data_IF_937051133512
#
_entry.id   IF_937051133512
#
_cell.length_a   1.000
_cell.length_b   1.000
_cell.length_c   1.000
_cell.angle_alpha   90.00
_cell.angle_beta   90.00
_cell.angle_gamma   90.00
#
_symmetry.space_group_name_H-M   'P 1'
#
loop_
_entity.id
_entity.type
_entity.pdbx_description
1 polymer ?
#
# COMPACT_ATOMS: atom_id res chain seq x y z
N UNK A 1 -8.75 28.58 -13.48
CA UNK A 1 -8.88 27.14 -13.10
C UNK A 1 -9.45 26.19 -13.87
N UNK A 2 -8.65 25.26 -14.91
CA UNK A 2 -8.80 23.90 -15.47
C UNK A 2 -8.91 23.23 -14.61
N UNK A 3 -10.34 22.46 -14.85
CA UNK A 3 -10.24 20.92 -13.95
C UNK A 3 -11.07 19.83 -15.46
N UNK A 4 -10.15 18.51 -14.56
CA UNK A 4 -9.78 17.63 -16.10
C UNK A 4 -10.22 16.39 -15.19
N UNK A 5 -11.49 15.79 -15.04
CA UNK A 5 -11.52 14.50 -14.39
C UNK A 5 -10.14 13.81 -14.92
N UNK A 6 -9.64 12.78 -13.16
CA UNK A 6 -8.64 11.69 -13.00
C UNK A 6 -9.67 10.37 -13.27
N UNK A 7 -9.35 9.43 -14.13
CA UNK A 7 -9.73 8.08 -14.53
C UNK A 7 -8.57 7.21 -12.99
N UNK A 8 -9.47 7.12 -12.32
CA UNK A 8 -9.05 5.98 -10.96
C UNK A 8 -8.79 4.54 -11.31
N UNK A 9 -7.89 4.41 -11.42
CA UNK A 9 -7.79 2.73 -11.82
C UNK A 9 -8.65 1.83 -10.83
N UNK A 10 -9.06 2.85 -10.09
CA UNK A 10 -9.95 1.93 -8.58
C UNK A 10 -10.93 2.25 -8.31
N UNK A 11 -12.43 1.35 -7.81
CA UNK A 11 -13.49 1.92 -7.21
C UNK A 11 -13.01 2.73 -6.03
N UNK A 12 -13.26 4.04 -5.79
CA UNK A 12 -13.14 5.39 -4.93
C UNK A 12 -14.21 5.73 -4.69
N UNK A 13 -14.70 6.25 -3.92
CA UNK A 13 -15.72 6.79 -3.37
C UNK A 13 -15.69 7.80 -3.65
N UNK A 14 -14.54 8.76 -3.57
CA UNK A 14 -14.16 10.07 -3.74
C UNK A 14 -13.95 10.04 -5.24
N UNK A 15 -13.91 11.34 -5.76
CA UNK A 15 -13.84 12.24 -6.82
C UNK A 15 -12.67 12.91 -7.04
N UNK A 16 -11.73 12.43 -8.12
CA UNK A 16 -10.32 13.04 -8.22
C UNK A 16 -10.00 13.31 -9.27
N UNK A 17 -9.45 15.16 -9.26
CA UNK A 17 -9.94 15.91 -10.72
C UNK A 17 -8.16 16.65 -10.57
N UNK A 18 -7.55 16.41 -11.98
CA UNK A 18 -6.47 17.24 -11.71
C UNK A 18 -6.51 18.36 -12.25
N UNK A 19 -6.29 19.42 -11.44
CA UNK A 19 -6.47 21.06 -11.23
C UNK A 19 -5.25 21.27 -12.43
N UNK A 20 -5.50 22.24 -12.96
CA UNK A 20 -4.21 23.30 -13.59
C UNK A 20 -4.86 25.15 -12.94
N UNK A 21 -3.63 25.56 -12.44
CA UNK A 21 -3.51 26.56 -11.70
C UNK A 21 -2.15 27.65 -12.07
N UNK A 22 -2.44 27.95 -13.31
CA UNK A 22 -1.11 29.23 -13.50
C UNK A 22 -0.51 28.29 -14.51
N UNK A 23 0.45 27.67 -14.02
CA UNK A 23 1.96 26.60 -14.84
C UNK A 23 1.83 25.54 -13.80
N UNK A 24 1.38 25.20 -12.84
CA UNK A 24 1.40 24.88 -11.53
C UNK A 24 0.33 23.64 -12.31
N UNK A 25 0.23 22.03 -11.76
CA UNK A 25 -0.62 20.95 -11.75
C UNK A 25 -0.88 20.51 -10.67
N UNK A 26 -2.37 20.26 -9.89
CA UNK A 26 -2.83 19.76 -8.52
C UNK A 26 -3.33 18.50 -9.12
N UNK A 27 -3.38 17.66 -7.59
CA UNK A 27 -4.81 17.12 -7.40
C UNK A 27 -5.77 17.91 -6.80
N UNK A 28 -7.29 17.72 -6.83
CA UNK A 28 -8.10 17.89 -6.13
C UNK A 28 -8.85 16.43 -5.37
N UNK A 29 -8.73 16.31 -4.63
CA UNK A 29 -9.17 15.15 -4.10
C UNK A 29 -10.97 15.56 -3.24
N UNK A 30 -12.13 15.54 -3.24
CA UNK A 30 -13.22 15.47 -3.34
C UNK A 30 -13.92 14.75 -2.73
N UNK A 31 -14.13 14.32 -1.30
CA UNK A 31 -15.10 13.50 -0.23
C UNK A 31 -16.52 13.12 -0.27
N UNK A 32 -17.04 12.42 -0.32
CA UNK A 32 -18.19 12.04 -0.27
C UNK A 32 -18.95 11.37 0.80
N UNK A 33 -20.42 11.73 1.39
CA UNK A 33 -20.70 10.63 2.01
C UNK A 33 -20.50 11.27 3.75
N UNK A 34 -21.16 10.35 4.86
CA UNK A 34 -21.18 10.77 6.43
C UNK A 34 -20.01 11.08 6.86
N UNK A 35 -18.69 10.40 6.42
CA UNK A 35 -17.50 10.42 6.74
C UNK A 35 -17.08 11.53 6.16
N UNK A 36 -17.14 11.70 4.94
CA UNK A 36 -16.19 12.68 4.23
C UNK A 36 -15.12 13.58 5.05
N UNK A 37 -15.70 14.71 5.83
CA UNK A 37 -14.82 15.52 6.50
C UNK A 37 -13.83 14.61 7.76
N UNK A 38 -13.68 13.93 7.79
CA UNK A 38 -13.02 13.26 8.78
C UNK A 38 -12.54 12.69 8.23
N UNK A 39 -13.08 11.97 6.86
CA UNK A 39 -11.72 10.96 5.92
C UNK A 39 -10.24 11.89 5.30
N UNK A 40 -11.28 13.21 5.60
CA UNK A 40 -10.25 14.51 4.79
C UNK A 40 -9.28 15.18 5.84
N UNK A 41 -9.30 15.21 6.73
CA UNK A 41 -8.92 15.92 8.57
C UNK A 41 -7.74 14.67 8.48
N UNK A 42 -8.48 13.53 8.31
CA UNK A 42 -7.52 12.22 8.70
C UNK A 42 -6.55 12.40 7.89
N UNK A 43 -6.52 12.01 6.10
CA UNK A 43 -5.91 12.11 5.43
C UNK A 43 -4.70 12.99 5.13
N UNK A 44 -4.84 14.67 5.88
CA UNK A 44 -4.41 15.64 5.76
C UNK A 44 -3.69 15.56 6.45
N UNK A 45 -4.09 15.60 8.06
CA UNK A 45 -3.06 14.97 9.07
C UNK A 45 -2.06 14.29 8.99
N UNK A 46 -2.28 13.13 8.09
CA UNK A 46 -1.18 11.89 8.26
C UNK A 46 -0.14 12.20 6.99
N UNK A 47 -0.95 13.00 5.85
CA UNK A 47 0.12 13.40 4.61
C UNK A 47 1.07 14.37 5.30
N UNK A 48 0.47 15.18 5.79
CA UNK A 48 1.28 16.11 6.48
C UNK A 48 2.60 15.51 7.59
N UNK A 49 1.98 14.87 8.43
CA UNK A 49 2.99 14.36 9.11
C UNK A 49 4.18 13.16 8.34
N UNK A 50 3.29 12.16 7.68
CA UNK A 50 4.44 11.75 6.66
C UNK A 50 5.31 12.41 5.78
N UNK A 51 5.21 13.64 5.27
CA UNK A 51 5.71 14.14 4.65
C UNK A 51 7.17 14.87 5.86
N UNK A 52 6.90 15.59 7.07
CA UNK A 52 7.30 16.13 7.93
C UNK A 52 8.87 15.28 7.96
N UNK A 53 8.14 13.71 8.07
CA UNK A 53 9.36 12.61 8.87
C UNK A 53 10.04 12.26 7.38
N UNK A 54 9.65 12.70 6.31
CA UNK A 54 10.57 12.45 5.22
C UNK A 54 10.13 11.16 4.27
N UNK A 55 8.91 11.15 4.26
CA UNK A 55 8.59 10.06 3.72
C UNK A 55 7.49 10.37 2.40
N UNK A 56 7.53 9.56 1.35
CA UNK A 56 7.42 9.73 0.30
C UNK A 56 5.91 10.15 -0.48
N UNK A 57 5.49 10.90 0.04
CA UNK A 57 4.21 11.56 0.17
C UNK A 57 3.83 12.89 -0.75
N UNK A 58 2.52 13.08 -1.65
CA UNK A 58 2.47 14.51 -1.71
C UNK A 58 1.97 15.29 -0.68
N UNK A 59 2.34 16.76 -1.04
CA UNK A 59 2.27 17.99 -0.40
C UNK A 59 0.85 17.95 -0.05
N UNK A 60 0.13 18.23 0.73
CA UNK A 60 -1.22 19.11 -0.05
C UNK A 60 -0.47 20.56 0.48
N UNK A 61 -1.52 20.85 -0.55
CA UNK A 61 -1.51 22.47 -0.39
C UNK A 61 -2.74 23.50 -0.06
N UNK A 62 -2.32 24.36 0.50
CA UNK A 62 -3.49 25.18 1.01
C UNK A 62 -3.58 26.12 -0.32
N UNK A 63 -4.88 25.96 -0.89
CA UNK A 63 -5.80 27.14 -1.69
C UNK A 63 -6.66 27.00 -1.41
N UNK A 64 -7.84 27.97 -1.50
CA UNK A 64 -9.29 28.18 -1.71
C UNK A 64 -9.59 27.22 -3.13
N UNK A 65 -10.32 26.59 -3.43
CA UNK A 65 -10.74 26.10 -5.08
C UNK A 65 -12.28 26.87 -4.81
N UNK A 66 -12.42 27.52 -5.93
CA UNK A 66 -13.54 28.62 -6.16
C UNK A 66 -14.61 27.34 -6.62
N UNK A 67 -15.84 27.66 -6.03
CA UNK A 67 -16.76 26.56 -6.22
C UNK A 67 -16.87 25.75 -5.64
N UNK A 68 -15.84 25.12 -4.30
CA UNK A 68 -15.94 23.94 -3.64
C UNK A 68 -16.69 24.15 -2.45
N UNK A 69 -17.50 23.79 -2.35
CA UNK A 69 -18.18 23.55 -0.85
C UNK A 69 -18.42 23.04 0.42
N UNK A 70 -17.76 21.38 -0.18
CA UNK A 70 -17.47 20.21 0.53
C UNK A 70 -16.33 20.04 0.94
N UNK A 71 -15.72 18.65 1.44
CA UNK A 71 -14.37 18.63 1.94
C UNK A 71 -13.99 18.07 0.92
N UNK A 72 -12.71 19.19 0.53
CA UNK A 72 -11.58 18.19 -0.05
C UNK A 72 -10.53 18.93 0.40
N UNK A 73 -9.23 18.50 -0.37
CA UNK A 73 -7.97 18.15 0.13
C UNK A 73 -7.50 18.48 -1.85
N UNK A 74 -6.06 19.58 -1.58
CA UNK A 74 -5.39 19.97 -2.89
C UNK A 74 -3.91 19.53 -2.55
N UNK A 75 -3.36 18.64 -3.42
CA UNK A 75 -2.78 17.39 -3.32
C UNK A 75 -1.58 18.06 -4.64
N UNK A 76 -0.10 18.13 -4.49
CA UNK A 76 0.75 18.49 -5.42
C UNK A 76 0.55 17.04 -6.42
N UNK A 77 0.20 17.57 -7.68
CA UNK A 77 0.25 16.41 -8.69
C UNK A 77 1.85 15.52 -8.74
N UNK A 78 1.38 14.06 -9.16
CA UNK A 78 2.58 13.45 -9.51
C UNK A 78 2.09 12.85 -9.98
N UNK A 79 3.14 12.67 -11.78
CA UNK A 79 2.93 12.61 -12.49
C UNK A 79 3.79 10.84 -13.16
N UNK A 80 2.42 9.84 -12.36
CA UNK A 80 2.96 8.39 -12.50
C UNK A 80 2.35 7.49 -12.54
N UNK A 81 1.89 6.10 -12.79
CA UNK A 81 1.07 5.28 -12.54
C UNK A 81 1.06 4.49 -11.06
N UNK A 82 0.18 3.30 -11.19
CA UNK A 82 0.21 2.72 -9.66
C UNK A 82 1.58 1.98 -10.19
N UNK A 83 1.81 1.35 -8.73
CA UNK A 83 3.05 0.24 -9.06
C UNK A 83 2.18 -1.13 -9.49
N UNK A 84 0.75 -1.13 -9.02
CA UNK A 84 -0.14 -2.24 -9.71
C UNK A 84 -0.07 -2.50 -10.80
N UNK A 85 -0.28 -1.30 -11.66
CA UNK A 85 0.05 -1.16 -13.25
C UNK A 85 1.31 -1.48 -13.89
N UNK A 86 1.92 -0.97 -12.72
CA UNK A 86 3.81 -1.05 -13.76
C UNK A 86 4.31 -2.70 -13.37
N UNK A 87 3.63 -3.03 -12.32
CA UNK A 87 4.22 -5.37 -12.22
C UNK A 87 3.76 -5.70 -13.37
N UNK A 88 1.75 -5.16 -13.59
CA UNK A 88 1.14 -5.97 -14.79
C UNK A 88 1.20 -5.24 -16.38
N UNK A 89 1.93 -4.58 -16.14
CA UNK A 89 3.00 -3.82 -17.55
C UNK A 89 3.57 -4.86 -18.68
N UNK A 90 2.88 -5.78 -19.67
CA UNK A 90 3.75 -7.01 -20.38
C UNK A 90 5.19 -6.00 -21.20
N UNK A 91 5.23 -4.56 -21.29
CA UNK A 91 6.20 -3.87 -22.14
C UNK A 91 7.75 -3.65 -21.50
N UNK A 92 7.45 -3.75 -19.45
CA UNK A 92 8.47 -3.50 -18.50
C UNK A 92 8.92 -5.22 -18.44
N UNK A 93 10.12 -5.06 -18.80
CA UNK A 93 11.24 -6.39 -18.26
C UNK A 93 10.47 -7.22 -16.98
N UNK A 94 11.14 -7.99 -16.41
CA UNK A 94 10.92 -8.74 -15.55
C UNK A 94 11.80 -8.09 -14.28
N UNK A 95 12.83 -7.98 -14.66
CA UNK A 95 14.15 -7.61 -13.89
C UNK A 95 13.56 -6.27 -13.24
N UNK A 96 13.39 -5.60 -14.28
CA UNK A 96 13.24 -4.11 -13.74
C UNK A 96 12.05 -4.14 -12.87
N UNK A 97 10.94 -4.91 -12.91
CA UNK A 97 9.99 -4.47 -12.11
C UNK A 97 10.44 -5.13 -10.60
N UNK A 98 11.04 -6.40 -10.25
CA UNK A 98 11.77 -6.75 -9.08
C UNK A 98 12.46 -5.86 -8.94
N UNK A 99 13.35 -5.29 -9.24
CA UNK A 99 14.49 -3.90 -9.03
C UNK A 99 13.54 -3.08 -8.10
N UNK A 100 12.78 -2.49 -8.99
CA UNK A 100 11.46 -1.37 -8.80
C UNK A 100 11.03 -1.77 -7.25
N UNK A 101 10.41 -2.92 -7.50
CA UNK A 101 9.97 -3.54 -5.55
C UNK A 101 10.53 -3.61 -4.96
N UNK A 102 11.84 -3.78 -5.13
CA UNK A 102 13.24 -4.66 -4.10
C UNK A 102 13.34 -2.83 -3.27
N UNK A 103 13.68 -2.06 -4.12
CA UNK A 103 13.84 -0.66 -3.67
C UNK A 103 12.64 -0.21 -3.00
N UNK A 104 11.39 -0.41 -3.32
CA UNK A 104 10.01 -0.12 -1.91
C UNK A 104 10.12 -0.65 -1.29
N UNK A 105 10.17 -1.96 -1.34
CA UNK A 105 9.96 -2.99 0.06
C UNK A 105 11.21 -2.50 1.15
N UNK A 106 12.37 -2.17 0.54
CA UNK A 106 13.58 -1.63 1.32
C UNK A 106 13.31 -0.31 1.96
N UNK A 107 12.47 0.36 1.30
CA UNK A 107 12.14 1.82 1.96
C UNK A 107 10.71 1.74 3.27
N UNK A 108 10.05 0.38 2.66
CA UNK A 108 9.09 -0.17 3.65
C UNK A 108 9.62 -0.49 5.12
N UNK A 109 10.95 -1.47 4.87
CA UNK A 109 11.72 -2.28 5.44
C UNK A 109 12.15 -1.03 6.82
N UNK A 110 12.67 -0.10 5.95
CA UNK A 110 13.30 1.02 6.87
C UNK A 110 12.15 1.44 7.74
N UNK A 111 11.38 2.79 7.20
CA UNK A 111 10.12 2.86 8.03
C UNK A 111 9.46 1.68 8.54
N UNK A 112 9.57 0.51 8.59
CA UNK A 112 8.74 -0.17 9.59
C UNK A 112 9.84 -0.28 10.89
N UNK A 113 11.26 -0.54 10.66
CA UNK A 113 12.01 -0.43 11.49
C UNK A 113 12.29 0.37 12.37
N UNK A 114 11.40 1.58 12.11
CA UNK A 114 11.99 3.04 12.72
C UNK A 114 10.86 3.37 13.63
N UNK A 115 9.69 2.16 13.05
CA UNK A 115 8.00 2.66 13.93
C UNK A 115 8.00 1.34 15.17
N UNK A 116 8.72 0.60 14.97
CA UNK A 116 9.11 -0.47 15.95
C UNK A 116 10.18 0.04 16.98
N UNK A 117 11.16 0.77 16.47
CA UNK A 117 12.03 1.20 17.29
C UNK A 117 11.33 2.44 18.17
N UNK A 118 10.55 3.32 17.64
CA UNK A 118 10.05 4.67 17.90
C UNK A 118 9.09 4.06 18.52
N UNK A 119 7.88 3.53 18.33
CA UNK A 119 6.66 3.11 18.99
C UNK A 119 5.55 4.31 18.04
N UNK A 120 5.56 4.40 16.73
CA UNK A 120 5.03 5.51 16.06
C UNK A 120 4.19 4.94 15.49
N UNK A 121 2.65 4.70 15.72
CA UNK A 121 2.19 3.84 15.03
C UNK A 121 1.37 4.10 14.11
N UNK A 122 1.54 6.07 14.08
CA UNK A 122 1.31 6.66 12.90
C UNK A 122 1.32 6.41 11.71
N UNK A 123 2.93 6.24 11.43
CA UNK A 123 3.56 5.77 10.12
C UNK A 123 3.58 4.50 9.69
N UNK A 124 2.40 3.56 10.10
CA UNK A 124 1.82 2.31 9.38
C UNK A 124 1.34 2.86 8.30
N UNK A 125 1.45 2.03 7.14
CA UNK A 125 -0.29 2.26 6.45
C UNK A 125 -1.03 1.55 6.13
N UNK A 126 -2.36 2.16 6.63
CA UNK A 126 -3.31 0.94 6.56
C UNK A 126 -3.52 -0.01 5.85
N UNK A 127 -3.87 0.53 4.61
CA UNK A 127 -3.81 -0.25 3.52
C UNK A 127 -2.69 -0.72 2.36
N UNK A 128 -1.74 -0.89 3.11
CA UNK A 128 -0.30 -1.14 2.03
C UNK A 128 -0.66 -2.01 0.93
N UNK A 129 -1.37 -1.80 -0.17
CA UNK A 129 -1.10 -2.30 -1.39
C UNK A 129 -0.74 -1.70 -2.19
N UNK A 130 -0.40 -2.45 -3.73
CA UNK A 130 0.52 -1.65 -4.73
C UNK A 130 -0.40 -1.05 -5.76
N UNK A 131 -1.42 -0.99 -5.52
CA UNK A 131 -2.53 0.37 -6.18
C UNK A 131 -2.10 1.64 -5.57
N UNK A 132 -1.47 1.49 -4.24
CA UNK A 132 -1.70 2.65 -3.04
C UNK A 132 -0.19 3.15 -2.88
N UNK A 133 0.65 2.98 -4.05
CA UNK A 133 2.03 3.20 -4.65
C UNK A 133 2.04 3.58 -5.91
N UNK A 134 2.45 4.93 -5.95
CA UNK A 134 2.69 5.12 -7.09
C UNK A 134 4.09 5.48 -7.55
N UNK A 135 4.12 5.17 -8.50
CA UNK A 135 5.64 5.34 -9.40
C UNK A 135 5.87 5.75 -10.64
N UNK A 136 7.14 6.73 -11.10
CA UNK A 136 7.71 7.26 -11.56
C UNK A 136 9.19 7.61 -11.89
N UNK A 137 9.63 7.38 -13.15
CA UNK A 137 11.43 7.30 -13.11
C UNK A 137 11.88 6.62 -12.07
N UNK A 138 12.77 7.10 -10.98
CA UNK A 138 13.16 6.50 -9.68
C UNK A 138 12.19 6.80 -8.84
N UNK A 139 11.15 7.52 -8.60
CA UNK A 139 10.59 8.16 -7.47
C UNK A 139 9.03 7.37 -7.25
N UNK A 140 8.82 6.85 -6.15
CA UNK A 140 7.35 6.50 -5.70
C UNK A 140 6.74 7.29 -4.53
N UNK A 141 5.32 7.52 -4.68
CA UNK A 141 4.88 8.41 -3.46
C UNK A 141 3.83 7.08 -2.84
N UNK A 142 3.63 6.67 -1.64
CA UNK A 142 2.82 6.29 -0.81
C UNK A 142 1.13 7.91 -1.50
N UNK A 143 -0.06 6.66 -1.47
CA UNK A 143 -0.99 7.43 -1.36
C UNK A 143 -2.11 7.07 -0.73
N UNK A 144 -3.57 7.33 -0.48
CA UNK A 144 -4.07 6.73 0.46
C UNK A 144 -4.54 6.49 1.95
N UNK A 145 -4.35 7.97 2.58
CA UNK A 145 -4.46 7.80 4.10
C UNK A 145 -5.30 8.35 4.63
N UNK A 146 -6.96 8.06 4.17
CA UNK A 146 -7.95 8.36 5.15
C UNK A 146 -8.31 7.60 5.90
N UNK A 147 -7.73 6.49 6.29
CA UNK A 147 -8.20 5.60 8.00
C UNK A 147 -7.33 6.00 8.71
N UNK A 148 -7.15 6.06 10.01
CA UNK A 148 -5.78 5.71 11.20
C UNK A 148 -5.66 3.74 11.38
N UNK A 149 -4.60 4.56 11.49
CA UNK A 149 -4.18 2.73 11.97
C UNK A 149 -4.61 3.03 13.57
N UNK A 150 -5.58 2.33 14.27
CA UNK A 150 -5.89 2.29 15.61
C UNK A 150 -5.33 1.16 16.17
N UNK A 151 -4.16 0.38 16.94
CA UNK A 151 -4.21 -0.93 17.33
C UNK A 151 -5.17 -1.18 18.63
N UNK A 152 -6.23 -1.65 17.99
CA UNK A 152 -7.36 -2.17 18.90
C UNK A 152 -6.74 -2.92 19.85
N UNK A 153 -5.59 -3.96 19.79
CA UNK A 153 -5.37 -5.05 20.48
C UNK A 153 -3.99 -5.86 20.16
N UNK A 154 -3.82 -5.41 18.78
CA UNK A 154 -2.55 -5.91 18.14
C UNK A 154 -1.47 -4.71 18.78
N UNK A 155 0.21 -5.33 18.67
CA UNK A 155 1.11 -5.00 19.00
C UNK A 155 1.20 -3.72 17.93
N UNK A 156 2.21 -2.88 17.69
CA UNK A 156 2.85 -2.27 16.53
C UNK A 156 3.41 -3.82 15.81
N UNK A 157 4.33 -4.28 16.05
CA UNK A 157 4.66 -5.61 15.41
C UNK A 157 3.76 -6.36 14.47
N UNK A 158 2.86 -7.08 15.11
CA UNK A 158 1.91 -7.72 14.61
C UNK A 158 1.23 -6.37 13.89
N UNK A 159 0.90 -5.61 13.59
CA UNK A 159 0.21 -4.39 12.45
C UNK A 159 1.21 -4.11 11.74
N UNK A 160 2.40 -4.41 11.59
CA UNK A 160 3.70 -4.36 10.75
C UNK A 160 3.52 -5.39 10.09
N UNK A 161 3.31 -6.55 10.77
CA UNK A 161 3.52 -7.92 10.19
C UNK A 161 2.26 -8.02 8.62
N UNK A 162 0.86 -7.65 9.33
CA UNK A 162 -0.07 -7.33 8.73
C UNK A 162 0.46 -6.54 7.55
N UNK A 163 1.19 -5.54 7.40
CA UNK A 163 0.79 -4.95 6.37
C UNK A 163 2.06 -5.28 5.81
N UNK A 164 3.04 -5.49 6.13
CA UNK A 164 3.55 -6.60 4.89
C UNK A 164 3.31 -7.75 4.37
N UNK A 165 2.34 -8.38 5.03
CA UNK A 165 1.68 -9.16 4.53
C UNK A 165 0.65 -8.77 3.45
N UNK A 166 -0.18 -8.11 3.60
CA UNK A 166 -0.85 -7.13 2.68
C UNK A 166 -0.01 -7.03 1.69
N UNK A 167 1.27 -5.86 1.26
CA UNK A 167 1.94 -6.16 0.44
C UNK A 167 2.53 -7.18 -0.60
N UNK A 168 3.14 -7.48 0.32
CA UNK A 168 3.82 -9.11 -0.48
C UNK A 168 2.02 -9.76 -1.25
N UNK A 169 1.18 -10.15 -0.58
CA UNK A 169 0.08 -10.81 -1.01
C UNK A 169 -0.22 -9.92 -2.69
N UNK A 170 -0.18 -8.73 -3.11
CA UNK A 170 -0.97 -7.69 -3.47
C UNK A 170 0.41 -7.67 -5.11
N UNK A 171 1.71 -7.41 -4.47
CA UNK A 171 2.80 -7.89 -5.46
C UNK A 171 2.62 -9.12 -6.27
N UNK A 172 2.28 -10.16 -5.01
CA UNK A 172 2.64 -11.59 -5.92
C UNK A 172 1.80 -11.76 -6.97
N UNK A 173 0.20 -11.04 -6.65
CA UNK A 173 -1.22 -11.01 -7.11
C UNK A 173 -1.18 -10.41 -8.74
N UNK A 174 0.04 -8.88 -8.27
CA UNK A 174 0.14 -8.26 -9.74
C UNK A 174 1.53 -9.10 -11.00
N UNK A 175 2.24 -9.41 -10.41
CA UNK A 175 3.19 -10.50 -11.02
C UNK A 175 2.61 -11.33 -11.66
N UNK A 176 2.08 -12.13 -10.68
CA UNK A 176 1.56 -13.40 -10.86
C UNK A 176 2.50 -14.59 -10.40
N UNK A 177 1.71 -15.95 -9.51
CA UNK A 177 1.62 -16.73 -8.89
C UNK A 177 3.21 -17.12 -9.20
N UNK A 178 4.04 -17.41 -10.17
CA UNK A 178 5.21 -17.73 -10.82
C UNK A 178 6.56 -16.87 -10.23
N UNK A 179 6.11 -15.90 -9.56
CA UNK A 179 7.10 -14.76 -9.04
C UNK A 179 7.25 -14.82 -6.95
N UNK A 180 6.00 -15.91 -6.64
CA UNK A 180 5.87 -16.03 -5.60
C UNK A 180 7.00 -16.46 -4.44
N UNK A 181 7.67 -17.42 -4.79
CA UNK A 181 9.02 -17.75 -4.21
C UNK A 181 10.59 -16.72 -4.18
N UNK A 182 10.61 -16.20 -5.45
CA UNK A 182 11.52 -14.78 -5.61
C UNK A 182 11.08 -14.02 -5.06
N UNK A 183 9.85 -13.42 -4.57
CA UNK A 183 9.08 -12.60 -3.75
C UNK A 183 9.34 -12.80 -2.48
N UNK A 184 8.84 -14.02 -2.03
CA UNK A 184 9.45 -14.43 -0.73
C UNK A 184 10.68 -14.20 -0.14
N UNK A 185 11.71 -14.73 -0.99
CA UNK A 185 13.06 -14.85 -1.03
C UNK A 185 13.62 -13.59 -0.68
N UNK A 186 13.42 -12.38 -1.34
CA UNK A 186 13.47 -10.99 -1.38
C UNK A 186 13.01 -10.40 -0.37
N UNK A 187 12.11 -10.66 0.42
CA UNK A 187 11.48 -10.30 1.29
C UNK A 187 12.50 -10.32 2.75
N UNK A 188 12.82 -12.09 2.66
CA UNK A 188 12.91 -12.73 3.53
C UNK A 188 14.71 -11.99 3.43
N UNK A 189 15.57 -11.81 2.46
CA UNK A 189 16.48 -11.29 2.60
C UNK A 189 16.81 -10.28 2.95
N UNK A 190 15.74 -8.86 2.44
CA UNK A 190 15.35 -7.65 2.99
C UNK A 190 15.11 -7.48 4.71
N UNK A 191 14.44 -8.08 5.12
CA UNK A 191 13.96 -8.04 6.67
C UNK A 191 15.10 -8.77 7.10
N UNK A 192 15.61 -10.06 7.17
CA UNK A 192 16.28 -10.97 7.92
C UNK A 192 15.76 -11.99 8.42
N UNK A 193 16.16 -13.42 8.30
CA UNK A 193 14.93 -14.49 8.95
C UNK A 193 14.47 -14.05 10.92
N UNK A 194 15.37 -13.73 11.49
CA UNK A 194 15.47 -13.48 12.94
C UNK A 194 14.50 -11.76 12.86
N UNK A 195 14.02 -11.34 12.01
CA UNK A 195 13.41 -10.31 11.80
C UNK A 195 11.79 -10.65 12.55
N UNK A 196 11.53 -9.75 13.83
CA UNK A 196 10.07 -9.96 14.33
C UNK A 196 8.82 -9.79 13.55
N UNK A 197 9.08 -9.01 12.60
CA UNK A 197 7.77 -8.57 11.54
C UNK A 197 7.31 -9.98 11.31
N UNK A 198 9.28 -10.90 10.82
CA UNK A 198 9.10 -11.83 9.53
C UNK A 198 8.40 -12.88 10.95
N UNK A 199 9.11 -13.10 11.98
CA UNK A 199 8.28 -14.23 13.04
C UNK A 199 6.90 -13.75 13.09
N UNK A 200 6.49 -12.87 13.22
CA UNK A 200 5.01 -12.85 13.44
C UNK A 200 3.87 -12.92 12.21
N UNK A 201 4.90 -12.32 11.00
CA UNK A 201 4.12 -12.56 9.83
C UNK A 201 4.04 -14.51 9.52
N UNK A 202 4.67 -15.11 10.16
CA UNK A 202 4.94 -16.78 10.02
C UNK A 202 3.70 -17.07 11.05
N UNK A 203 4.01 -16.76 12.30
CA UNK A 203 2.69 -16.91 12.83
C UNK A 203 1.33 -16.63 12.90
N UNK A 204 1.12 -15.50 12.40
CA UNK A 204 0.06 -15.23 12.34
C UNK A 204 -0.31 -15.81 10.56
N UNK A 205 -0.03 -16.52 9.87
CA UNK A 205 -0.04 -17.13 8.46
C UNK A 205 -0.35 -18.60 9.22
N UNK A 206 0.47 -18.85 9.92
CA UNK A 206 0.37 -20.74 10.26
C UNK A 206 -0.39 -21.21 11.62
N UNK A 207 -0.74 -20.54 12.48
CA UNK A 207 -1.58 -20.34 13.92
C UNK A 207 -2.88 -20.22 14.30
N UNK A 208 -3.78 -19.87 13.47
CA UNK A 208 -4.95 -19.44 13.35
C UNK A 208 -5.71 -20.53 13.71
N UNK A 209 -6.33 -20.90 14.79
CA UNK A 209 -7.38 -22.13 14.56
C UNK A 209 -7.68 -22.69 13.12
N UNK A 210 -8.93 -23.96 13.44
CA UNK A 210 -9.44 -24.22 12.08
C UNK A 210 -8.41 -23.86 10.93
N UNK A 211 -7.40 -23.86 10.92
CA UNK A 211 -6.86 -23.81 9.44
C UNK A 211 -7.51 -24.49 8.55
N UNK A 212 -7.99 -26.31 8.74
CA UNK A 212 -8.79 -26.89 7.66
C UNK A 212 -9.69 -25.91 6.98
N UNK A 213 -10.34 -25.40 7.62
CA UNK A 213 -11.96 -24.73 7.26
C UNK A 213 -11.82 -23.79 6.40
N UNK A 214 -10.67 -22.65 6.53
CA UNK A 214 -10.19 -22.10 5.99
C UNK A 214 -9.58 -21.96 4.55
N UNK A 215 -8.29 -23.38 4.58
CA UNK A 215 -7.93 -23.91 3.53
C UNK A 215 -9.07 -24.26 2.60
N UNK A 216 -10.02 -25.09 3.08
CA UNK A 216 -11.05 -26.05 2.35
C UNK A 216 -11.74 -24.49 1.76
N UNK A 217 -12.36 -23.35 2.25
CA UNK A 217 -12.72 -22.34 1.81
C UNK A 217 -12.05 -21.58 0.59
N UNK A 218 -10.64 -21.78 1.00
CA UNK A 218 -9.44 -20.75 -0.23
C UNK A 218 -9.11 -21.94 -1.33
N UNK A 219 -9.48 -23.13 -1.13
CA UNK A 219 -9.87 -24.28 -2.27
C UNK A 219 -11.01 -23.84 -3.03
N UNK A 220 -12.13 -23.38 -2.61
CA UNK A 220 -13.38 -23.22 -3.10
C UNK A 220 -13.59 -21.64 -3.74
N UNK A 221 -12.50 -20.68 -3.72
CA UNK A 221 -12.37 -19.62 -3.97
C UNK A 221 -11.74 -19.87 -5.43
N UNK A 222 -10.33 -20.82 -5.39
CA UNK A 222 -9.84 -20.64 -6.14
C UNK A 222 -10.37 -21.74 -7.53
N UNK A 223 -11.12 -22.04 -7.05
CA UNK A 223 -12.19 -23.19 -8.21
C UNK A 223 -13.08 -22.05 -9.05
N UNK A 224 -13.18 -21.10 -8.34
CA UNK A 224 -14.11 -19.79 -8.93
C UNK A 224 -13.14 -18.48 -9.29
N UNK A 225 -11.77 -18.77 -8.81
CA UNK A 225 -10.85 -17.73 -9.37
C UNK A 225 -9.43 -18.64 -9.09
N UNK A 226 -8.79 -18.88 -9.85
CA UNK A 226 -7.16 -20.30 -9.98
C UNK A 226 -6.37 -19.34 -9.84
N UNK A 227 -6.66 -17.58 -10.17
CA UNK A 227 -4.97 -16.61 -10.11
C UNK A 227 -5.21 -16.09 -8.53
N UNK A 228 -6.14 -16.29 -7.63
CA UNK A 228 -6.38 -15.60 -6.29
C UNK A 228 -5.40 -15.69 -6.12
N UNK A 229 -4.57 -15.08 -5.16
CA UNK A 229 -3.03 -15.33 -4.34
C UNK A 229 -3.60 -15.03 -3.13
N UNK A 230 -3.67 -16.12 -1.99
CA UNK A 230 -4.70 -15.92 -0.70
C UNK A 230 -3.31 -15.77 0.44
N UNK A 231 -3.62 -15.54 1.48
CA UNK A 231 -2.43 -15.51 2.94
C UNK A 231 -2.29 -17.00 3.14
N UNK A 232 -2.69 -17.93 2.49
CA UNK A 232 -2.17 -19.60 2.18
C UNK A 232 -0.66 -19.51 1.76
N UNK A 233 -1.10 -18.86 0.43
CA UNK A 233 0.06 -18.53 -0.69
C UNK A 233 1.34 -18.41 0.18
N UNK A 234 1.25 -17.38 0.70
CA UNK A 234 1.92 -16.74 1.28
C UNK A 234 3.10 -17.56 2.45
N UNK A 235 2.10 -17.94 3.01
CA UNK A 235 2.34 -18.69 4.49
C UNK A 235 3.44 -20.32 3.51
N UNK A 236 2.71 -20.77 2.51
CA UNK A 236 3.28 -22.12 2.66
C UNK A 236 4.75 -21.82 1.81
N UNK A 237 4.95 -20.89 1.05
CA UNK A 237 5.92 -20.23 0.38
C UNK A 237 6.95 -19.91 1.42
N UNK A 238 6.74 -19.33 2.77
CA UNK A 238 7.57 -18.53 3.57
C UNK A 238 7.86 -19.76 4.25
N UNK A 239 7.45 -21.11 4.19
CA UNK A 239 7.83 -21.88 4.82
C UNK A 239 8.69 -23.05 4.17
N UNK A 240 8.54 -23.08 3.05
CA UNK A 240 9.37 -23.28 1.53
C UNK A 240 10.72 -22.91 1.35
N UNK A 241 10.84 -21.54 1.77
CA UNK A 241 12.00 -20.34 1.85
C UNK A 241 12.85 -20.69 3.05
N UNK A 242 12.57 -20.86 4.38
CA UNK A 242 13.12 -21.21 5.63
C UNK A 242 13.49 -22.54 6.02
N UNK A 243 12.95 -23.73 4.99
CA UNK A 243 13.59 -24.78 4.80
C UNK A 243 14.77 -24.91 4.20
#
# INVERSE_FOLDING_TARGET
MDFQPVLAAQNTSNELVRVLHGDDTYLLKRYRGKMAQSHRDTERARLTQWRRAGYPVSRVIEFDVPGESGPYLVLEWFEGRSLCEFLQDREVDRRTKLDRWVRILADIHARQTRVLRDGEADFIHHDSNTGNVLVAGAEHRYIDFEERVVPRSASIAETLAVELARFLRWTVRDLGRAHLESVIQQALTIYGSDSQIVSLLVERIYRPPLQFVHRWKDRRRRRQNPLEITKYDLADAISTVLK
#
